data_IF_243483714539
#
_entry.id   IF_243483714539
#
_cell.length_a   1.000
_cell.length_b   1.000
_cell.length_c   1.000
_cell.angle_alpha   90.00
_cell.angle_beta   90.00
_cell.angle_gamma   90.00
#
_symmetry.space_group_name_H-M   'P 1'
#
loop_
_entity.id
_entity.type
_entity.pdbx_description
1 polymer ?
#
# COMPACT_ATOMS: atom_id res chain seq x y z
N UNK A 1 33.14 26.24 20.72
CA UNK A 1 32.69 24.95 19.64
C UNK A 1 32.01 24.71 19.08
N UNK A 2 31.62 24.92 17.58
CA UNK A 2 30.49 25.66 16.71
C UNK A 2 29.35 25.16 16.21
N UNK A 3 28.69 25.57 15.90
CA UNK A 3 27.35 25.20 14.97
C UNK A 3 26.93 24.60 14.50
N UNK A 4 28.39 24.53 13.63
CA UNK A 4 28.98 23.10 12.70
C UNK A 4 28.76 21.64 12.93
N UNK A 5 29.13 21.57 14.12
CA UNK A 5 29.00 20.12 14.41
C UNK A 5 27.25 19.75 15.26
N UNK A 6 26.76 20.02 15.51
CA UNK A 6 25.41 20.40 15.70
C UNK A 6 24.28 20.32 14.13
N UNK A 7 24.43 20.53 13.39
CA UNK A 7 24.07 20.49 11.92
C UNK A 7 24.67 18.92 11.25
N UNK A 8 25.80 19.11 11.41
CA UNK A 8 26.56 17.70 11.12
C UNK A 8 25.26 16.68 11.57
N UNK A 9 25.27 16.63 13.25
CA UNK A 9 24.74 15.15 14.43
C UNK A 9 23.17 15.40 13.40
N UNK A 10 22.38 16.70 13.26
CA UNK A 10 21.06 16.74 12.55
C UNK A 10 20.89 16.22 11.67
N UNK A 11 21.70 15.87 10.37
CA UNK A 11 22.20 15.54 9.44
C UNK A 11 22.13 13.87 9.05
N UNK A 12 22.85 14.16 10.19
CA UNK A 12 23.67 12.09 10.27
C UNK A 12 22.21 11.11 10.83
N UNK A 13 21.36 11.88 11.70
CA UNK A 13 20.18 11.36 12.26
C UNK A 13 18.85 11.39 11.32
N UNK A 14 19.47 12.20 10.41
CA UNK A 14 18.09 12.70 9.27
C UNK A 14 18.77 11.61 8.08
N UNK A 15 19.67 11.33 8.01
CA UNK A 15 20.25 10.46 6.65
C UNK A 15 20.49 8.49 7.49
N UNK A 16 20.38 8.55 8.58
CA UNK A 16 20.43 7.37 9.39
C UNK A 16 18.88 7.01 9.81
N UNK A 17 17.58 7.91 9.45
CA UNK A 17 16.36 7.95 9.65
C UNK A 17 15.66 7.43 8.10
N UNK A 18 16.30 7.95 7.02
CA UNK A 18 16.15 7.59 5.70
C UNK A 18 16.81 6.58 5.10
N UNK A 19 18.06 6.19 5.45
CA UNK A 19 18.53 5.02 5.00
C UNK A 19 18.09 3.71 5.90
N UNK A 20 18.26 3.81 7.62
CA UNK A 20 17.64 2.45 8.27
C UNK A 20 16.65 2.06 8.57
N UNK A 21 15.70 2.45 8.26
CA UNK A 21 14.27 2.01 8.50
C UNK A 21 13.76 1.07 7.05
N UNK A 22 13.58 -0.26 7.47
CA UNK A 22 12.83 -0.87 6.30
C UNK A 22 12.15 -0.95 5.34
N UNK A 23 11.90 0.46 4.84
CA UNK A 23 10.34 0.86 4.36
C UNK A 23 10.85 1.03 3.10
N UNK A 24 11.85 0.33 2.19
CA UNK A 24 12.35 0.37 0.75
C UNK A 24 11.40 -0.85 0.05
N UNK A 25 9.93 -0.32 -0.15
CA UNK A 25 9.02 -0.57 -1.08
C UNK A 25 10.40 -0.92 -2.85
N UNK A 26 11.50 -1.54 -2.46
CA UNK A 26 11.77 -2.27 -3.37
C UNK A 26 11.88 -3.44 -3.78
N UNK A 27 11.08 -3.80 -5.20
CA UNK A 27 11.40 -5.46 -5.32
C UNK A 27 12.90 -5.73 -4.97
N UNK A 28 13.32 -6.63 -4.86
CA UNK A 28 14.37 -7.35 -4.39
C UNK A 28 15.49 -7.14 -5.70
N UNK A 29 14.83 -6.85 -7.19
CA UNK A 29 15.72 -6.46 -8.43
C UNK A 29 15.63 -5.46 -8.58
N UNK A 30 14.72 -4.09 -7.96
CA UNK A 30 14.78 -2.91 -7.85
C UNK A 30 16.01 -2.55 -7.36
N UNK A 31 16.14 -3.08 -5.92
CA UNK A 31 17.24 -2.71 -5.06
C UNK A 31 18.85 -3.34 -5.78
N UNK A 32 18.73 -4.72 -5.76
CA UNK A 32 20.19 -5.23 -6.92
C UNK A 32 20.44 -4.40 -7.73
N UNK A 33 19.60 -3.86 -8.86
CA UNK A 33 19.72 -2.88 -9.85
C UNK A 33 20.68 -1.48 -9.72
N UNK A 34 20.12 -1.09 -8.62
CA UNK A 34 20.83 -0.09 -7.69
C UNK A 34 21.81 -0.25 -7.36
N UNK A 35 21.95 -1.42 -6.49
CA UNK A 35 23.11 -1.71 -5.93
C UNK A 35 24.58 -1.98 -7.06
N UNK A 36 24.27 -2.29 -7.76
CA UNK A 36 25.01 -2.83 -9.50
C UNK A 36 25.45 -2.06 -9.52
N UNK A 37 24.10 -0.61 -10.08
CA UNK A 37 24.74 0.48 -10.82
C UNK A 37 25.62 1.34 -9.77
N UNK A 38 25.26 1.66 -8.96
CA UNK A 38 26.21 1.90 -7.75
C UNK A 38 27.48 1.28 -6.98
N UNK A 39 27.60 0.42 -7.66
CA UNK A 39 28.85 0.14 -7.22
C UNK A 39 29.89 -0.21 -8.19
N UNK A 40 29.33 -0.43 -9.73
CA UNK A 40 29.59 0.12 -10.83
C UNK A 40 30.34 1.71 -11.20
N UNK A 41 29.54 2.29 -10.70
CA UNK A 41 29.87 3.53 -10.78
C UNK A 41 31.16 4.04 -9.46
N UNK A 42 30.99 3.65 -8.51
CA UNK A 42 31.63 3.99 -7.27
C UNK A 42 33.61 3.16 -7.47
N UNK A 43 33.78 2.11 -8.35
CA UNK A 43 34.72 2.13 -8.80
C UNK A 43 35.32 2.67 -9.62
N UNK A 44 34.84 3.90 -10.42
CA UNK A 44 35.26 4.77 -10.85
C UNK A 44 35.85 6.28 -10.34
N UNK A 45 35.27 6.89 -9.35
CA UNK A 45 34.96 7.96 -9.12
C UNK A 45 36.36 8.36 -7.80
N UNK A 46 36.88 9.41 -7.97
CA UNK A 46 37.77 9.28 -6.80
C UNK A 46 37.40 10.10 -5.62
N UNK A 47 37.89 9.48 -4.11
CA UNK A 47 37.09 10.01 -3.40
C UNK A 47 36.42 11.50 -3.51
N UNK A 48 37.47 12.60 -3.51
CA UNK A 48 36.90 13.81 -3.65
C UNK A 48 35.44 13.83 -4.78
N UNK A 49 35.59 13.24 -6.10
CA UNK A 49 34.27 13.04 -6.57
C UNK A 49 32.90 12.82 -5.84
N UNK A 50 33.36 11.52 -4.99
CA UNK A 50 32.09 11.23 -4.57
C UNK A 50 31.64 11.90 -3.84
N UNK A 51 32.35 12.54 -2.73
CA UNK A 51 32.12 13.59 -2.03
C UNK A 51 31.24 14.71 -2.55
N UNK A 52 31.48 15.13 -3.58
CA UNK A 52 31.15 16.64 -3.80
C UNK A 52 29.62 15.65 -4.82
N UNK A 53 29.44 14.41 -5.14
CA UNK A 53 28.45 14.29 -5.91
C UNK A 53 27.43 13.58 -4.34
N UNK A 54 27.72 13.28 -3.43
CA UNK A 54 27.33 13.06 -1.82
C UNK A 54 26.64 14.44 -1.74
N UNK A 55 27.13 15.60 -1.57
CA UNK A 55 26.96 16.56 -1.27
C UNK A 55 26.03 17.56 -1.80
N UNK A 56 25.90 17.29 -3.56
CA UNK A 56 24.82 17.61 -4.35
C UNK A 56 23.41 17.06 -3.70
N UNK A 57 23.43 15.67 -4.11
CA UNK A 57 22.15 14.63 -3.51
C UNK A 57 21.80 15.83 -2.33
N UNK A 58 22.23 15.44 -1.23
CA UNK A 58 22.08 16.18 0.20
C UNK A 58 21.59 17.35 0.08
N UNK A 59 22.24 18.55 -0.63
CA UNK A 59 21.75 19.49 -1.17
C UNK A 59 19.74 19.68 -1.54
N UNK A 60 19.73 18.77 -2.59
CA UNK A 60 18.48 18.76 -2.90
C UNK A 60 17.86 18.16 -2.05
N UNK A 61 17.94 17.01 -1.62
CA UNK A 61 17.19 16.38 -0.50
C UNK A 61 16.97 17.08 0.78
N UNK A 62 17.22 17.86 1.02
CA UNK A 62 17.13 18.99 1.94
C UNK A 62 15.83 19.61 1.52
N UNK A 63 16.09 20.57 0.43
CA UNK A 63 15.33 21.48 -0.14
C UNK A 63 13.58 20.53 -0.40
N UNK A 64 13.82 19.40 -1.05
CA UNK A 64 13.07 18.25 -0.72
C UNK A 64 12.20 18.38 -0.09
N UNK A 65 12.82 17.77 1.11
CA UNK A 65 12.42 17.94 3.13
C UNK A 65 11.75 19.07 3.10
N UNK A 66 11.86 20.64 2.71
CA UNK A 66 11.18 21.29 3.46
C UNK A 66 10.08 21.38 2.11
N UNK A 67 10.10 20.76 1.14
CA UNK A 67 8.46 21.38 0.43
C UNK A 67 8.02 20.13 1.12
N UNK A 68 8.21 19.04 1.44
CA UNK A 68 7.23 17.72 2.51
C UNK A 68 7.19 18.01 3.33
N UNK A 69 7.76 19.09 4.93
CA UNK A 69 7.34 20.05 5.46
C UNK A 69 5.70 20.46 5.84
N UNK A 70 5.80 20.71 4.26
CA UNK A 70 4.95 22.17 4.46
C UNK A 70 3.47 21.17 3.46
N UNK A 71 3.78 20.22 2.70
CA UNK A 71 2.72 19.25 1.90
C UNK A 71 1.60 18.56 3.10
N UNK A 72 0.44 19.26 2.42
CA UNK A 72 -0.70 18.65 3.43
C UNK A 72 -1.67 17.87 2.62
N UNK A 73 -1.52 18.11 1.21
CA UNK A 73 -2.44 17.39 0.39
C UNK A 73 -2.38 15.99 0.73
N UNK A 74 -3.24 14.96 0.45
CA UNK A 74 -3.40 13.91 0.52
C UNK A 74 -3.25 12.85 1.78
N UNK A 75 -3.46 11.86 1.65
CA UNK A 75 -2.87 10.65 2.70
C UNK A 75 -1.22 10.64 3.36
N UNK A 76 -0.86 10.96 4.56
CA UNK A 76 0.79 10.34 4.49
C UNK A 76 0.65 9.68 4.40
N UNK A 77 0.72 8.46 3.56
CA UNK A 77 0.94 7.26 2.99
C UNK A 77 1.27 7.59 1.55
N UNK A 78 0.44 8.86 0.85
CA UNK A 78 0.45 9.13 -0.36
C UNK A 78 2.03 10.16 -0.72
N UNK A 79 1.56 10.63 0.68
CA UNK A 79 2.61 12.04 0.39
C UNK A 79 4.51 11.52 0.41
N UNK A 80 4.49 10.85 1.90
CA UNK A 80 5.74 9.55 1.76
C UNK A 80 5.77 9.12 0.76
N UNK A 81 5.40 8.78 -0.29
CA UNK A 81 5.69 8.18 -1.62
C UNK A 81 5.53 8.68 -2.12
N UNK A 82 5.38 10.14 -2.30
CA UNK A 82 5.96 10.99 -3.19
C UNK A 82 7.24 11.46 -3.41
N UNK A 83 7.26 12.04 -1.72
CA UNK A 83 8.40 12.38 -1.52
C UNK A 83 9.64 11.55 -1.66
N UNK A 84 9.64 10.53 -1.80
CA UNK A 84 10.18 9.37 -1.83
C UNK A 84 11.27 9.33 -3.61
N UNK A 85 9.68 9.28 -4.26
CA UNK A 85 9.96 9.42 -5.58
C UNK A 85 10.29 10.54 -6.16
N UNK A 86 10.41 11.43 -5.37
CA UNK A 86 11.45 13.16 -6.17
C UNK A 86 12.66 12.76 -5.42
N UNK A 87 12.98 12.19 -4.39
CA UNK A 87 14.02 12.05 -3.56
C UNK A 87 15.05 11.29 -4.99
N UNK A 88 14.69 10.37 -4.91
CA UNK A 88 14.96 9.42 -6.41
C UNK A 88 15.76 10.35 -7.19
N UNK A 89 14.63 11.18 -8.05
CA UNK A 89 14.98 11.88 -8.88
C UNK A 89 15.95 12.52 -8.82
N UNK A 90 16.05 13.53 -7.60
CA UNK A 90 17.07 14.54 -7.36
C UNK A 90 18.53 13.63 -7.17
N UNK A 91 18.55 12.93 -6.64
CA UNK A 91 19.75 11.74 -6.60
C UNK A 91 20.33 11.41 -7.90
N UNK A 92 19.63 11.19 -9.36
CA UNK A 92 19.37 11.05 -10.12
C UNK A 92 20.30 12.32 -10.97
N UNK A 93 19.15 12.83 -11.12
CA UNK A 93 19.81 14.52 -11.56
C UNK A 93 21.04 15.23 -10.93
N UNK A 94 21.00 14.99 -9.55
CA UNK A 94 22.47 15.67 -9.00
C UNK A 94 23.46 14.96 -9.79
N UNK A 95 23.36 13.54 -9.84
CA UNK A 95 24.78 12.95 -10.47
C UNK A 95 25.14 12.83 -12.00
N UNK A 96 23.74 13.34 -13.08
CA UNK A 96 23.77 13.04 -14.13
C UNK A 96 23.55 14.51 -15.21
N UNK A 97 23.05 15.32 -14.32
CA UNK A 97 22.95 16.53 -14.82
C UNK A 97 23.71 17.78 -13.82
N UNK A 98 24.63 17.50 -12.54
CA UNK A 98 25.13 18.62 -11.96
C UNK A 98 24.21 19.17 -11.53
N UNK A 99 22.54 19.00 -11.04
CA UNK A 99 21.53 19.73 -10.54
C UNK A 99 21.73 20.31 -9.04
N UNK A 100 21.59 21.28 -8.88
CA UNK A 100 22.20 21.92 -7.36
C UNK A 100 20.92 22.45 -6.67
N UNK A 101 19.46 22.81 -7.42
CA UNK A 101 18.22 23.80 -6.99
C UNK A 101 17.34 22.90 -7.94
N UNK A 102 16.09 22.46 -6.97
CA UNK A 102 15.02 21.34 -7.25
C UNK A 102 13.90 22.70 -8.06
N UNK A 103 14.28 24.45 -7.83
CA UNK A 103 13.35 25.05 -9.05
C UNK A 103 14.37 24.98 -10.16
N UNK A 104 15.58 23.97 -10.12
CA UNK A 104 15.95 24.49 -11.81
C UNK A 104 15.59 23.32 -12.95
N UNK A 105 14.72 22.47 -12.19
CA UNK A 105 14.42 21.15 -12.47
C UNK A 105 13.34 21.54 -14.16
N UNK A 106 14.06 21.25 -15.33
CA UNK A 106 13.37 21.39 -16.66
C UNK A 106 12.44 20.19 -17.03
N UNK A 107 11.52 20.12 -18.16
CA UNK A 107 11.07 19.20 -18.93
C UNK A 107 12.37 18.30 -19.45
N UNK A 108 13.21 18.74 -19.83
CA UNK A 108 14.60 17.92 -19.55
C UNK A 108 14.81 17.09 -18.88
N UNK A 109 14.99 17.78 -18.09
CA UNK A 109 15.29 16.86 -16.60
C UNK A 109 14.71 15.80 -16.45
N UNK A 110 13.44 16.03 -16.75
CA UNK A 110 11.74 15.06 -16.66
C UNK A 110 11.77 13.88 -17.25
N UNK A 111 11.81 13.91 -18.56
CA UNK A 111 12.40 13.03 -19.18
C UNK A 111 13.93 12.17 -18.85
N UNK A 112 14.91 13.09 -18.84
CA UNK A 112 15.98 12.25 -18.71
C UNK A 112 15.65 10.92 -17.25
N UNK A 113 14.66 11.57 -16.24
CA UNK A 113 14.19 10.41 -15.34
C UNK A 113 13.07 9.73 -15.62
N UNK A 114 12.57 9.85 -16.22
CA UNK A 114 11.41 9.21 -17.12
C UNK A 114 12.30 7.91 -17.91
N UNK A 115 12.85 8.38 -18.77
CA UNK A 115 14.02 7.14 -19.18
C UNK A 115 14.80 6.07 -18.49
N UNK A 116 15.11 7.07 -17.55
CA UNK A 116 15.88 5.79 -16.48
C UNK A 116 15.16 5.31 -15.85
N UNK A 117 13.96 5.49 -15.29
CA UNK A 117 12.74 4.65 -14.29
C UNK A 117 12.38 3.65 -15.52
N UNK A 118 12.33 3.78 -16.97
CA UNK A 118 11.46 3.17 -17.97
C UNK A 118 12.60 1.69 -17.99
N UNK A 119 13.91 1.83 -17.57
CA UNK A 119 14.56 0.41 -18.11
C UNK A 119 14.42 -0.41 -16.63
N UNK A 120 13.76 -0.03 -15.86
CA UNK A 120 13.81 -1.42 -14.51
C UNK A 120 12.60 -1.20 -14.05
N UNK A 121 12.18 -0.23 -13.93
CA UNK A 121 10.45 0.02 -13.15
C UNK A 121 9.10 -0.56 -13.99
N UNK A 122 8.11 -0.80 -13.74
CA UNK A 122 7.01 -1.17 -14.27
C UNK A 122 6.11 0.11 -14.63
N UNK A 123 5.32 0.22 -15.93
CA UNK A 123 4.94 1.26 -16.43
C UNK A 123 3.64 1.94 -14.80
N UNK A 124 3.17 1.62 -14.41
CA UNK A 124 2.10 1.59 -13.22
C UNK A 124 2.68 2.04 -12.24
N UNK A 125 4.30 2.04 -12.03
CA UNK A 125 4.93 2.55 -10.75
C UNK A 125 6.11 4.08 -11.37
N UNK A 126 5.56 3.95 -12.38
CA UNK A 126 6.40 4.73 -12.84
C UNK A 126 5.34 6.37 -13.56
N UNK A 127 4.39 5.68 -13.18
CA UNK A 127 3.05 6.90 -13.82
C UNK A 127 2.75 7.58 -12.33
N UNK A 128 2.73 6.40 -11.08
CA UNK A 128 2.11 6.72 -10.00
C UNK A 128 3.42 8.13 -9.34
N UNK A 129 4.63 7.91 -9.48
CA UNK A 129 6.36 8.50 -9.19
C UNK A 129 6.41 9.72 -9.82
N UNK A 130 6.21 9.51 -11.27
CA UNK A 130 5.93 11.00 -11.66
C UNK A 130 4.67 12.20 -11.60
N UNK A 131 3.42 11.21 -10.65
CA UNK A 131 2.54 12.34 -10.75
C UNK A 131 3.22 13.16 -9.89
N UNK A 132 4.01 12.56 -8.51
CA UNK A 132 4.67 12.96 -7.02
C UNK A 132 5.64 13.58 -7.75
N UNK A 133 6.68 13.22 -8.77
CA UNK A 133 7.26 14.07 -9.29
C UNK A 133 6.93 15.68 -10.08
N UNK A 134 5.65 15.84 -10.45
CA UNK A 134 5.10 16.64 -10.99
C UNK A 134 4.55 17.62 -9.57
N UNK A 135 4.10 17.27 -8.76
CA UNK A 135 3.76 17.88 -8.24
C UNK A 135 4.69 18.35 -6.99
N UNK A 136 6.06 17.92 -6.30
CA UNK A 136 6.87 18.35 -5.99
C UNK A 136 7.50 19.63 -6.95
N UNK A 137 7.88 19.56 -8.07
CA UNK A 137 8.08 20.44 -9.42
C UNK A 137 7.46 22.21 -9.13
N UNK A 138 5.85 21.73 -8.86
CA UNK A 138 4.81 22.28 -8.79
C UNK A 138 5.05 23.50 -7.55
N UNK A 139 5.41 22.49 -6.23
CA UNK A 139 5.84 23.55 -5.01
C UNK A 139 6.98 23.98 -5.05
N UNK A 140 8.20 23.74 -6.02
CA UNK A 140 9.24 24.26 -5.87
C UNK A 140 9.07 25.54 -6.85
N UNK A 141 8.38 25.50 -7.85
CA UNK A 141 7.89 26.90 -8.65
C UNK A 141 9.14 26.52 -9.61
N UNK A 142 9.07 25.43 -10.17
CA UNK A 142 9.91 25.03 -11.56
C UNK A 142 9.36 25.49 -12.57
N UNK A 143 10.06 26.71 -13.36
CA UNK A 143 9.83 27.75 -14.48
C UNK A 143 8.94 26.94 -15.35
N UNK A 144 8.78 25.61 -15.27
CA UNK A 144 8.56 25.13 -16.56
C UNK A 144 6.74 24.05 -16.41
N UNK A 145 6.35 23.93 -17.25
CA UNK A 145 5.09 22.78 -17.07
C UNK A 145 6.02 21.46 -17.53
N UNK A 146 5.84 20.78 -16.07
CA UNK A 146 6.15 19.23 -16.13
C UNK A 146 5.42 18.34 -17.70
N UNK A 147 6.13 17.66 -18.08
CA UNK A 147 5.33 16.98 -19.65
C UNK A 147 4.18 15.99 -19.23
N UNK A 148 3.48 15.39 -19.69
CA UNK A 148 2.42 14.69 -19.27
C UNK A 148 2.63 13.48 -20.01
N UNK A 149 1.75 12.42 -19.54
CA UNK A 149 2.47 10.85 -19.70
C UNK A 149 2.21 10.24 -21.14
N UNK A 150 1.30 11.10 -21.74
CA UNK A 150 1.47 11.04 -23.26
C UNK A 150 2.53 11.11 -23.96
N UNK A 151 2.61 12.56 -23.49
CA UNK A 151 4.24 13.04 -24.36
C UNK A 151 5.55 12.43 -23.67
N UNK A 152 5.35 11.68 -22.72
CA UNK A 152 6.56 10.29 -22.52
C UNK A 152 5.99 9.38 -22.77
N UNK A 153 5.72 8.83 -24.15
CA UNK A 153 5.21 7.95 -24.51
C UNK A 153 5.30 6.53 -23.48
N UNK A 154 4.26 6.75 -22.41
CA UNK A 154 4.51 5.49 -21.21
C UNK A 154 3.36 4.53 -21.51
N UNK A 155 3.60 3.58 -21.86
CA UNK A 155 2.46 2.14 -21.88
C UNK A 155 1.50 2.50 -21.10
N UNK A 156 0.01 1.94 -21.88
CA UNK A 156 -0.73 2.42 -21.48
C UNK A 156 -0.85 1.06 -19.67
N UNK A 157 -0.95 1.13 -18.58
CA UNK A 157 -1.70 0.10 -17.50
C UNK A 157 -2.11 -0.97 -18.40
N UNK A 158 -1.82 -2.04 -18.37
CA UNK A 158 -2.55 -3.17 -18.32
C UNK A 158 -3.43 -3.80 -16.91
N UNK A 159 -4.64 -4.10 -17.21
CA UNK A 159 -4.77 -4.60 -15.78
C UNK A 159 -3.99 -6.02 -15.66
N UNK A 160 -3.75 -6.39 -14.38
CA UNK A 160 -3.14 -7.38 -14.23
C UNK A 160 -4.07 -8.49 -14.16
N UNK A 161 -4.75 -8.90 -14.60
CA UNK A 161 -5.85 -10.02 -14.94
C UNK A 161 -5.01 -11.55 -14.22
N UNK A 162 -5.09 -11.48 -13.20
CA UNK A 162 -4.98 -12.62 -11.86
C UNK A 162 -5.85 -12.75 -10.79
N UNK A 163 -6.35 -13.71 -10.75
CA UNK A 163 -7.23 -13.98 -9.46
C UNK A 163 -6.21 -13.98 -7.89
N UNK A 164 -6.88 -13.33 -7.05
CA UNK A 164 -6.12 -13.17 -6.09
C UNK A 164 -6.57 -13.39 -4.88
N UNK A 165 -8.08 -14.00 -5.37
CA UNK A 165 -8.92 -14.37 -4.36
C UNK A 165 -8.29 -15.72 -3.62
N UNK A 166 -8.66 -15.80 -2.03
CA UNK A 166 -8.39 -16.81 -1.17
C UNK A 166 -8.90 -18.02 -1.50
N UNK A 167 -8.98 -19.44 -1.68
CA UNK A 167 -9.68 -20.79 -1.61
C UNK A 167 -10.35 -20.83 -0.43
N UNK A 168 -11.45 -21.31 0.06
CA UNK A 168 -12.09 -21.81 1.23
C UNK A 168 -11.27 -22.39 1.90
N UNK A 169 -10.45 -23.48 1.54
CA UNK A 169 -9.39 -24.47 2.37
C UNK A 169 -8.51 -23.76 2.59
N UNK A 170 -7.78 -22.35 1.85
CA UNK A 170 -6.94 -21.68 2.40
C UNK A 170 -7.65 -20.92 3.35
N UNK A 171 -8.39 -20.21 3.80
CA UNK A 171 -9.30 -19.68 4.37
C UNK A 171 -9.25 -20.06 6.16
N UNK A 172 -10.08 -20.96 5.62
CA UNK A 172 -10.84 -22.29 6.65
C UNK A 172 -8.74 -22.40 7.49
N UNK A 173 -7.69 -23.02 6.73
CA UNK A 173 -6.76 -23.67 7.79
C UNK A 173 -5.78 -22.26 8.28
N UNK A 174 -5.73 -21.25 7.90
CA UNK A 174 -5.43 -19.71 8.15
C UNK A 174 -5.95 -19.67 9.42
N UNK A 175 -7.49 -19.32 9.39
CA UNK A 175 -8.03 -19.14 10.23
C UNK A 175 -7.93 -20.10 11.90
N UNK A 176 -8.29 -21.40 11.41
CA UNK A 176 -7.40 -22.71 12.17
C UNK A 176 -6.14 -22.07 13.12
N UNK A 177 -5.21 -22.12 11.79
CA UNK A 177 -3.76 -21.89 12.37
C UNK A 177 -3.78 -20.64 13.32
N UNK A 178 -4.56 -19.41 13.32
CA UNK A 178 -4.59 -18.56 13.76
C UNK A 178 -5.22 -18.38 15.30
N UNK A 179 -6.33 -19.49 15.14
CA UNK A 179 -6.30 -19.86 16.70
C UNK A 179 -6.04 -20.89 17.39
N UNK A 180 -5.47 -21.66 16.86
CA UNK A 180 -4.19 -22.67 17.61
C UNK A 180 -3.21 -22.10 18.53
N UNK A 181 -2.68 -20.74 17.83
CA UNK A 181 -1.75 -19.75 18.55
C UNK A 181 -2.36 -19.07 19.02
N UNK A 182 -3.51 -18.78 19.44
CA UNK A 182 -4.33 -17.85 20.07
C UNK A 182 -4.20 -16.35 19.42
N UNK A 183 -3.78 -16.39 17.94
CA UNK A 183 -3.64 -15.07 17.43
C UNK A 183 -4.98 -14.81 16.74
N UNK A 184 -6.16 -14.25 18.20
CA UNK A 184 -7.49 -14.01 17.63
C UNK A 184 -7.77 -12.83 16.91
N UNK A 185 -6.67 -11.71 16.92
CA UNK A 185 -6.46 -10.69 16.22
C UNK A 185 -6.56 -10.80 14.59
N UNK A 186 -5.70 -11.74 14.12
CA UNK A 186 -5.75 -12.43 12.91
C UNK A 186 -6.92 -13.41 12.78
N UNK A 187 -7.42 -14.29 13.76
CA UNK A 187 -8.84 -14.73 13.19
C UNK A 187 -9.81 -13.83 12.41
N UNK A 188 -10.15 -13.27 13.54
CA UNK A 188 -11.14 -11.72 13.33
C UNK A 188 -10.81 -10.64 12.26
N UNK A 189 -9.92 -10.57 11.54
CA UNK A 189 -9.39 -9.81 11.04
C UNK A 189 -9.28 -10.67 9.26
N UNK A 190 -9.20 -11.93 9.48
CA UNK A 190 -9.42 -12.71 8.36
C UNK A 190 -11.13 -12.97 8.08
N UNK A 191 -11.56 -13.11 9.17
CA UNK A 191 -13.24 -13.18 8.77
C UNK A 191 -13.75 -11.94 8.61
N UNK A 192 -13.57 -10.88 8.88
CA UNK A 192 -14.11 -9.79 9.01
C UNK A 192 -13.62 -9.32 6.99
N UNK A 193 -12.10 -9.85 6.94
CA UNK A 193 -11.80 -9.65 5.30
C UNK A 193 -12.79 -10.66 4.03
N UNK A 194 -13.35 -11.84 5.03
CA UNK A 194 -13.79 -13.38 3.67
C UNK A 194 -15.43 -12.97 4.42
N UNK A 195 -15.90 -12.93 5.11
CA UNK A 195 -17.33 -12.64 4.99
C UNK A 195 -18.02 -11.35 4.78
N UNK A 196 -17.61 -9.66 5.22
CA UNK A 196 -17.93 -8.59 4.81
C UNK A 196 -17.15 -7.95 3.70
N UNK A 197 -16.17 -8.49 3.50
CA UNK A 197 -14.97 -7.77 2.39
C UNK A 197 -14.27 -6.22 2.62
N UNK A 198 -14.33 -6.21 4.04
CA UNK A 198 -13.38 -5.65 4.38
C UNK A 198 -11.82 -5.17 4.02
N UNK A 199 -11.82 -4.01 4.12
CA UNK A 199 -10.20 -3.92 4.03
C UNK A 199 -9.56 -3.99 5.04
N UNK A 200 -7.93 -4.26 5.21
CA UNK A 200 -7.65 -4.39 6.56
C UNK A 200 -7.43 -3.71 7.41
N UNK A 201 -7.41 -2.17 6.82
CA UNK A 201 -7.17 -1.01 7.76
C UNK A 201 -8.67 -0.57 8.03
N UNK A 202 -9.80 -0.55 7.28
CA UNK A 202 -11.63 -1.09 7.88
C UNK A 202 -11.69 -1.65 8.58
N UNK A 203 -11.59 -3.48 9.05
CA UNK A 203 -11.04 -4.09 9.93
C UNK A 203 -10.64 -3.60 11.36
N UNK A 204 -9.65 -3.16 11.03
CA UNK A 204 -8.95 -2.72 12.06
C UNK A 204 -9.22 -1.70 12.75
N UNK A 205 -9.93 -0.48 11.93
CA UNK A 205 -10.37 0.10 12.35
C UNK A 205 -12.05 0.10 13.26
N UNK A 206 -12.67 -0.77 13.31
CA UNK A 206 -13.51 -0.74 13.77
C UNK A 206 -14.03 -1.03 15.07
N UNK A 207 -14.76 -0.69 16.06
CA UNK A 207 -14.88 -0.43 16.70
C UNK A 207 -15.86 -1.29 17.16
N UNK A 208 -16.46 -1.33 18.95
CA UNK A 208 -17.66 -2.16 19.41
C UNK A 208 -18.69 -1.27 19.24
N UNK A 209 -18.66 0.04 19.56
CA UNK A 209 -19.73 0.74 19.00
C UNK A 209 -20.38 0.74 17.37
N UNK A 210 -19.73 0.21 16.56
CA UNK A 210 -20.06 -0.01 15.08
C UNK A 210 -20.24 -1.31 15.33
N UNK A 211 -19.83 -1.89 15.79
CA UNK A 211 -20.45 -3.36 15.88
C UNK A 211 -21.84 -3.48 16.52
N UNK A 212 -22.00 -3.10 17.67
CA UNK A 212 -23.14 -3.14 18.37
C UNK A 212 -24.43 -2.17 17.34
N UNK A 213 -24.39 -1.00 17.06
CA UNK A 213 -25.02 -0.23 15.68
C UNK A 213 -25.21 -1.46 14.25
N UNK A 214 -24.03 -2.33 13.95
CA UNK A 214 -24.26 -3.34 12.90
C UNK A 214 -25.22 -4.17 13.24
N UNK A 215 -25.35 -5.05 14.27
CA UNK A 215 -26.50 -6.19 14.77
C UNK A 215 -28.14 -5.37 15.02
N UNK A 216 -28.01 -3.78 14.97
CA UNK A 216 -29.37 -3.57 15.49
C UNK A 216 -30.05 -2.75 14.09
N UNK A 217 -28.88 -2.30 12.87
CA UNK A 217 -29.30 -1.92 11.36
C UNK A 217 -29.36 -2.63 10.38
N UNK A 218 -28.48 -3.69 10.75
CA UNK A 218 -28.36 -4.51 9.52
C UNK A 218 -27.42 -4.71 8.93
N UNK A 219 -26.06 -4.10 9.44
CA UNK A 219 -24.83 -3.99 8.99
C UNK A 219 -24.40 -2.62 9.78
N UNK A 220 -22.73 -2.43 9.46
CA UNK A 220 -21.91 -1.24 9.88
C UNK A 220 -21.72 -0.68 8.67
N UNK A 221 -21.54 0.86 8.99
CA UNK A 221 -21.05 1.57 8.22
C UNK A 221 -19.60 1.71 8.30
N UNK A 222 -18.72 1.60 7.41
CA UNK A 222 -16.87 1.53 6.88
C UNK A 222 -16.53 2.79 6.51
N UNK A 223 -15.71 3.61 7.20
CA UNK A 223 -15.21 4.31 6.68
C UNK A 223 -14.14 3.91 5.95
N UNK A 224 -14.17 4.21 4.42
CA UNK A 224 -13.26 3.66 3.56
C UNK A 224 -11.86 4.84 3.31
N UNK A 225 -11.46 4.75 2.35
CA UNK A 225 -10.03 5.52 1.80
C UNK A 225 -10.79 6.52 1.33
N UNK A 226 -9.94 8.11 1.47
CA UNK A 226 -10.76 9.32 1.90
C UNK A 226 -11.95 9.94 2.08
N UNK A 227 -11.85 8.99 3.44
CA UNK A 227 -13.08 9.00 4.51
C UNK A 227 -14.44 9.05 4.05
N UNK A 228 -14.91 8.61 2.90
CA UNK A 228 -16.26 7.95 2.40
C UNK A 228 -16.50 6.99 3.44
N UNK A 229 -17.49 6.97 3.92
CA UNK A 229 -18.63 6.24 4.48
C UNK A 229 -19.31 5.37 3.45
N UNK A 230 -19.46 3.44 3.74
CA UNK A 230 -20.20 2.70 2.97
C UNK A 230 -21.11 2.04 3.75
N UNK A 231 -22.15 1.98 3.74
CA UNK A 231 -23.01 0.69 3.95
C UNK A 231 -22.60 -0.75 3.67
N UNK A 232 -22.15 -1.53 4.96
CA UNK A 232 -21.62 -3.15 4.58
C UNK A 232 -23.47 -4.33 5.12
N UNK A 233 -24.29 -4.20 3.92
CA UNK A 233 -25.08 -4.99 4.28
C UNK A 233 -24.96 -6.20 4.66
N UNK A 234 -25.85 -6.94 5.77
CA UNK A 234 -25.78 -8.06 6.42
C UNK A 234 -26.33 -8.68 5.49
N UNK A 235 -26.17 -9.94 4.80
CA UNK A 235 -26.82 -11.01 3.79
C UNK A 235 -27.29 -11.81 3.82
N UNK A 236 -26.24 -12.97 4.83
CA UNK A 236 -26.39 -14.34 5.51
C UNK A 236 -26.63 -14.24 6.89
N UNK A 237 -26.69 -15.59 7.28
CA UNK A 237 -26.50 -15.95 8.91
C UNK A 237 -24.85 -15.92 8.91
N UNK A 238 -24.39 -16.24 8.19
CA UNK A 238 -23.06 -16.05 8.72
C UNK A 238 -22.39 -14.84 8.95
N UNK A 239 -22.75 -14.04 8.16
CA UNK A 239 -22.07 -12.94 8.47
C UNK A 239 -23.03 -11.90 10.09
N UNK A 240 -23.97 -12.46 10.11
CA UNK A 240 -24.47 -12.36 11.58
C UNK A 240 -23.98 -12.64 12.97
N UNK A 241 -23.76 -13.74 12.69
CA UNK A 241 -22.91 -14.67 13.90
C UNK A 241 -21.82 -14.41 13.86
N UNK A 242 -20.79 -14.03 12.84
CA UNK A 242 -19.46 -13.23 12.97
C UNK A 242 -19.80 -12.24 14.07
N UNK A 243 -20.58 -10.86 13.91
CA UNK A 243 -20.81 -9.65 14.27
C UNK A 243 -21.32 -9.98 15.34
N UNK A 244 -21.99 -11.01 15.97
CA UNK A 244 -22.44 -11.48 17.06
C UNK A 244 -21.38 -11.99 18.05
N UNK A 245 -20.42 -13.10 17.58
CA UNK A 245 -19.07 -13.60 17.90
C UNK A 245 -18.46 -12.14 18.38
N UNK A 246 -18.15 -11.36 17.51
CA UNK A 246 -16.95 -10.61 17.68
C UNK A 246 -17.61 -9.05 18.96
N UNK A 247 -18.75 -8.83 19.16
CA UNK A 247 -19.91 -8.28 20.07
C UNK A 247 -19.86 -9.26 21.43
N UNK A 248 -20.09 -10.16 21.11
CA UNK A 248 -19.42 -10.96 22.66
C UNK A 248 -18.35 -11.16 23.52
N UNK A 249 -17.27 -11.67 22.44
CA UNK A 249 -16.39 -12.26 23.22
C UNK A 249 -15.75 -10.42 23.45
N UNK A 250 -15.54 -9.39 22.14
CA UNK A 250 -15.30 -8.25 23.05
C UNK A 250 -15.79 -7.46 24.21
N UNK A 251 -17.07 -8.02 24.59
CA UNK A 251 -17.75 -7.35 26.20
C UNK A 251 -17.18 -8.36 27.01
N UNK A 252 -16.86 -9.66 27.19
CA UNK A 252 -16.05 -10.99 27.78
C UNK A 252 -15.34 -10.22 28.08
N UNK A 253 -13.92 -9.30 27.13
CA UNK A 253 -12.45 -8.65 27.39
C UNK A 253 -12.83 -7.05 28.18
N UNK A 254 -13.81 -6.93 28.81
CA UNK A 254 -14.46 -5.40 29.12
C UNK A 254 -14.51 -4.30 27.99
N UNK A 255 -14.04 -4.51 26.55
CA UNK A 255 -14.53 -3.31 25.93
C UNK A 255 -15.16 -3.09 26.02
N UNK A 256 -15.13 -1.19 25.15
CA UNK A 256 -16.00 0.12 25.41
C UNK A 256 -16.81 0.31 23.99
N UNK A 257 -17.68 0.75 23.77
CA UNK A 257 -17.93 1.33 22.07
C UNK A 257 -16.74 2.25 21.97
N UNK A 258 -15.73 2.70 22.29
CA UNK A 258 -14.84 3.35 21.53
C UNK A 258 -14.12 2.44 21.60
N UNK A 259 -13.69 1.54 21.98
CA UNK A 259 -12.27 0.91 21.79
C UNK A 259 -12.83 -0.44 20.06
N UNK A 260 -11.08 -0.71 19.74
CA UNK A 260 -10.98 -1.73 18.59
C UNK A 260 -11.09 -2.55 18.64
N UNK A 261 -12.45 -3.24 18.06
CA UNK A 261 -12.70 -5.39 18.23
C UNK A 261 -11.43 -5.95 17.96
N UNK A 262 -10.75 -5.32 17.38
CA UNK A 262 -9.52 -6.03 16.56
C UNK A 262 -7.95 -5.22 17.02
N UNK A 263 -7.46 -6.09 18.02
CA UNK A 263 -6.43 -5.45 18.88
C UNK A 263 -5.07 -6.72 19.85
N UNK A 264 -4.56 -6.78 18.96
CA UNK A 264 -3.41 -7.51 20.37
C UNK A 264 -3.36 -6.70 21.72
N UNK A 265 -3.36 -5.29 21.84
CA UNK A 265 -3.06 -4.79 22.68
C UNK A 265 -3.82 -3.70 22.61
N UNK A 266 -4.48 -3.11 24.19
CA UNK A 266 -5.21 -1.62 23.93
C UNK A 266 -4.43 -0.22 23.31
N UNK A 267 -2.64 -0.52 23.39
CA UNK A 267 -1.83 0.68 22.97
C UNK A 267 -1.88 0.18 21.72
N UNK A 268 -2.28 -0.09 20.84
CA UNK A 268 -1.51 -0.20 19.34
C UNK A 268 -2.21 -0.10 18.40
N UNK A 269 -3.08 1.34 17.87
CA UNK A 269 -3.80 1.56 17.30
C UNK A 269 -3.88 0.52 15.66
N UNK A 270 -4.82 0.95 14.86
CA UNK A 270 -5.26 0.26 13.59
C UNK A 270 -4.06 0.12 12.99
N UNK A 271 -2.81 0.67 13.09
CA UNK A 271 -1.86 0.64 12.02
C UNK A 271 -0.99 -0.23 12.33
N UNK A 272 -0.76 -0.14 13.42
CA UNK A 272 -0.20 -1.09 14.02
C UNK A 272 -0.77 -2.93 14.17
N UNK A 273 -1.65 -2.99 14.16
CA UNK A 273 -2.64 -4.40 14.11
C UNK A 273 -2.79 -4.51 12.58
N UNK A 274 -2.79 -3.64 11.73
CA UNK A 274 -2.98 -3.80 10.08
C UNK A 274 -1.35 -4.58 10.16
N UNK A 275 -0.19 -4.04 10.52
CA UNK A 275 1.27 -4.29 10.18
C UNK A 275 1.04 -6.23 10.80
N UNK A 276 0.35 -6.00 12.17
CA UNK A 276 0.66 -7.76 12.51
C UNK A 276 -0.03 -8.09 11.90
N UNK A 277 -0.95 -8.01 11.68
CA UNK A 277 -1.96 -9.23 10.84
C UNK A 277 -0.65 -9.54 8.84
N UNK A 278 -0.74 -8.45 8.61
CA UNK A 278 0.01 -8.20 7.19
C UNK A 278 1.30 -9.39 7.80
N UNK A 279 2.38 -8.87 8.71
CA UNK A 279 2.98 -9.79 8.88
C UNK A 279 3.14 -11.24 8.92
N UNK A 280 2.14 -11.56 9.75
CA UNK A 280 1.01 -12.64 10.44
C UNK A 280 1.32 -13.75 8.95
N UNK A 281 0.15 -13.18 8.15
CA UNK A 281 0.33 -14.27 6.89
C UNK A 281 1.21 -13.86 5.68
N UNK A 282 1.96 -13.20 6.21
CA UNK A 282 3.43 -13.28 5.12
C UNK A 282 4.05 -14.24 6.10
N UNK A 283 4.33 -14.50 7.23
CA UNK A 283 4.87 -15.38 7.60
C UNK A 283 4.40 -16.86 7.63
N UNK A 284 3.25 -16.96 7.81
CA UNK A 284 2.47 -18.61 7.72
C UNK A 284 2.05 -18.96 6.58
N UNK A 285 2.14 -17.97 5.42
CA UNK A 285 0.71 -18.24 4.44
C UNK A 285 1.50 -19.51 3.54
N UNK A 286 2.39 -20.03 4.08
CA UNK A 286 3.36 -21.57 3.12
C UNK A 286 2.37 -22.69 3.66
N UNK A 287 1.84 -22.36 4.70
CA UNK A 287 1.22 -23.55 5.89
C UNK A 287 -0.05 -23.81 5.21
N UNK A 288 -0.63 -22.55 5.02
CA UNK A 288 -2.32 -22.65 4.85
C UNK A 288 -2.41 -22.68 2.70
N UNK A 289 -1.00 -22.06 2.32
CA UNK A 289 -1.67 -22.16 0.68
C UNK A 289 -2.04 -23.23 0.30
N UNK A 290 -2.25 -23.32 -0.41
CA UNK A 290 -2.96 -24.71 -1.24
C UNK A 290 -1.86 -25.27 -2.43
N UNK A 291 -1.57 -26.48 -2.26
CA UNK A 291 -0.07 -26.68 -3.73
C UNK A 291 -0.64 -26.54 -5.11
N UNK A 292 -1.93 -27.00 -5.10
CA UNK A 292 -2.62 -26.45 -6.43
C UNK A 292 -3.29 -25.47 -7.26
N UNK A 293 -3.26 -24.65 -5.96
CA UNK A 293 -3.62 -23.03 -6.28
C UNK A 293 -3.66 -22.54 -7.14
N UNK A 294 -2.33 -22.80 -8.14
CA UNK A 294 -2.08 -21.86 -9.45
C UNK A 294 -3.30 -22.15 -10.16
N UNK A 295 -3.33 -23.98 -10.77
CA UNK A 295 -3.92 -24.69 -11.17
C UNK A 295 -5.83 -24.48 -10.82
N UNK A 296 -5.91 -24.15 -9.78
CA UNK A 296 -7.16 -23.75 -8.96
C UNK A 296 -8.07 -22.11 -9.78
N UNK A 297 -6.52 -21.40 -9.15
CA UNK A 297 -7.14 -19.79 -9.64
C UNK A 297 -6.88 -19.04 -10.85
N UNK A 298 -5.83 -19.86 -11.09
CA UNK A 298 -5.36 -19.24 -12.54
C UNK A 298 -5.08 -20.28 -13.34
N UNK A 299 -5.99 -21.01 -13.90
CA UNK A 299 -5.48 -21.94 -15.02
C UNK A 299 -4.81 -21.36 -16.42
N UNK A 300 -4.10 -21.82 -17.15
CA UNK A 300 -3.39 -21.81 -17.92
C UNK A 300 -2.48 -20.51 -18.29
N UNK A 301 -2.46 -20.01 -17.09
CA UNK A 301 -1.46 -18.27 -16.41
C UNK A 301 0.04 -18.95 -16.71
N UNK A 302 1.17 -18.24 -17.16
CA UNK A 302 2.68 -18.29 -16.11
C UNK A 302 2.08 -18.73 -14.67
N UNK A 303 3.65 -19.10 -14.05
CA UNK A 303 3.36 -19.49 -12.65
C UNK A 303 3.59 -18.20 -11.83
N UNK A 304 2.94 -17.96 -11.33
CA UNK A 304 3.31 -16.11 -10.50
C UNK A 304 3.52 -16.83 -8.81
N UNK A 305 4.53 -16.47 -8.23
CA UNK A 305 5.05 -16.65 -6.76
C UNK A 305 3.21 -16.02 -6.48
N UNK A 306 2.43 -16.91 -6.29
CA UNK A 306 1.35 -15.81 -5.74
C UNK A 306 1.30 -16.02 -4.12
N UNK A 307 1.37 -14.46 -3.63
CA UNK A 307 1.53 -14.32 -2.61
C UNK A 307 0.21 -14.08 -1.85
N UNK A 308 -0.43 -15.20 -1.30
CA UNK A 308 -1.50 -14.91 -0.39
C UNK A 308 -1.19 -13.57 0.69
N UNK A 309 -1.93 -12.36 0.58
CA UNK A 309 -2.17 -11.68 0.87
C UNK A 309 -3.89 -11.05 1.51
N UNK A 310 -3.55 -9.98 2.82
CA UNK A 310 -5.34 -9.95 2.89
C UNK A 310 -6.03 -9.15 1.87
N UNK A 311 -5.24 -8.23 1.22
CA UNK A 311 -6.63 -8.05 0.17
C UNK A 311 -7.28 -9.33 -0.54
N UNK A 312 -6.86 -10.21 -0.72
CA UNK A 312 -7.10 -11.21 -1.50
C UNK A 312 -8.38 -12.08 -0.88
N UNK A 313 -8.66 -12.07 0.37
CA UNK A 313 -9.86 -12.30 1.27
C UNK A 313 -11.24 -11.01 0.31
N UNK A 314 -11.12 -10.12 0.26
CA UNK A 314 -12.20 -9.18 -0.07
C UNK A 314 -12.19 -9.72 -1.65
N UNK A 315 -11.12 -9.87 -2.64
CA UNK A 315 -11.73 -11.07 -4.21
C UNK A 315 -12.49 -11.86 -3.47
N UNK A 316 -12.24 -12.65 -3.10
CA UNK A 316 -13.07 -14.20 -2.64
C UNK A 316 -14.48 -13.38 -2.19
N UNK A 317 -14.88 -12.71 -1.71
CA UNK A 317 -15.73 -12.11 -1.32
C UNK A 317 -16.67 -11.57 -2.14
N UNK A 318 -16.41 -10.96 -3.02
CA UNK A 318 -16.60 -10.30 -4.50
C UNK A 318 -17.12 -11.70 -4.84
N UNK A 319 -16.69 -12.19 -5.33
CA UNK A 319 -16.13 -13.68 -6.35
C UNK A 319 -17.56 -14.58 -5.65
N UNK A 320 -17.74 -14.57 -4.01
CA UNK A 320 -19.06 -15.76 -3.87
C UNK A 320 -19.68 -14.42 -3.60
N UNK A 321 -19.99 -13.45 -3.57
CA UNK A 321 -21.29 -12.61 -3.59
C UNK A 321 -21.79 -12.52 -5.22
N UNK A 322 -20.85 -12.58 -6.13
CA UNK A 322 -21.11 -12.70 -7.99
C UNK A 322 -21.94 -13.89 -7.83
N UNK A 323 -21.64 -14.75 -7.13
CA UNK A 323 -21.95 -16.06 -7.36
C UNK A 323 -24.02 -16.01 -6.99
N UNK A 324 -23.94 -14.99 -5.35
CA UNK A 324 -25.26 -15.46 -4.57
C UNK A 324 -26.17 -14.18 -5.86
N UNK A 325 -25.32 -13.36 -6.69
CA UNK A 325 -26.63 -12.38 -7.20
C UNK A 325 -26.48 -12.72 -8.46
N UNK A 326 -26.53 -14.36 -8.89
CA UNK A 326 -26.68 -14.64 -10.58
C UNK A 326 -27.89 -14.21 -10.83
N UNK A 327 -28.16 -13.99 -12.15
CA UNK A 327 -29.71 -13.63 -12.32
C UNK A 327 -30.16 -12.15 -12.05
N UNK A 328 -29.72 -11.47 -11.03
CA UNK A 328 -29.94 -10.24 -10.80
C UNK A 328 -29.43 -9.05 -11.69
N UNK A 329 -30.42 -8.31 -12.23
CA UNK A 329 -30.58 -7.04 -13.54
C UNK A 329 -29.52 -6.20 -12.55
N UNK A 330 -29.49 -6.03 -11.29
CA UNK A 330 -28.10 -5.03 -10.49
C UNK A 330 -27.15 -5.68 -10.13
N UNK A 331 -26.99 -6.76 -10.76
CA UNK A 331 -25.55 -7.15 -10.01
C UNK A 331 -24.37 -6.44 -9.87
N UNK A 332 -24.48 -5.88 -10.59
CA UNK A 332 -22.91 -5.02 -11.20
C UNK A 332 -23.09 -3.90 -9.64
N UNK A 333 -23.93 -3.11 -9.76
CA UNK A 333 -24.75 -2.26 -8.83
C UNK A 333 -24.54 -2.46 -7.61
N UNK A 334 -24.83 -3.94 -7.16
CA UNK A 334 -24.93 -4.43 -6.01
C UNK A 334 -23.77 -4.67 -5.24
N UNK A 335 -22.54 -5.19 -6.50
CA UNK A 335 -21.35 -5.65 -6.09
C UNK A 335 -20.85 -4.79 -5.95
N UNK A 336 -20.65 -3.50 -6.67
CA UNK A 336 -19.65 -2.09 -6.72
C UNK A 336 -20.47 -0.94 -5.13
N UNK A 337 -21.49 -1.12 -4.69
CA UNK A 337 -21.45 -0.23 -3.53
C UNK A 337 -21.38 -1.07 -2.14
N UNK A 338 -21.18 -2.57 -2.66
CA UNK A 338 -21.01 -3.10 -1.08
C UNK A 338 -19.48 -3.02 -0.98
N UNK A 339 -18.47 -2.65 -2.00
CA UNK A 339 -16.96 -2.64 -2.42
C UNK A 339 -16.91 -1.17 -2.00
N UNK A 340 -18.03 -0.36 -2.04
CA UNK A 340 -17.93 1.42 -1.71
C UNK A 340 -16.85 1.39 -3.50
N UNK A 341 -16.90 0.70 -4.48
CA UNK A 341 -16.38 1.32 -5.93
C UNK A 341 -17.23 2.58 -6.12
N UNK A 342 -16.58 3.48 -6.26
CA UNK A 342 -17.18 4.75 -7.40
C UNK A 342 -17.39 4.70 -9.04
N UNK A 343 -16.70 3.33 -9.42
CA UNK A 343 -16.33 3.42 -10.72
C UNK A 343 -16.96 1.69 -10.93
N UNK A 344 -17.95 1.27 -12.02
CA UNK A 344 -18.30 -0.04 -11.67
C UNK A 344 -17.46 -1.08 -12.87
N UNK A 345 -16.71 -0.41 -13.18
CA UNK A 345 -15.73 -0.92 -14.07
C UNK A 345 -14.61 -1.83 -13.45
N UNK A 346 -14.03 -1.04 -11.96
CA UNK A 346 -13.10 -1.53 -11.02
C UNK A 346 -13.89 -2.83 -10.35
N UNK A 347 -14.96 -3.01 -10.69
CA UNK A 347 -15.49 -4.96 -10.54
C UNK A 347 -14.62 -5.78 -11.00
N UNK A 348 -14.50 -5.38 -12.40
CA UNK A 348 -13.96 -6.56 -13.16
C UNK A 348 -12.42 -6.92 -12.93
N UNK A 349 -12.37 -5.85 -11.89
CA UNK A 349 -10.51 -6.66 -11.44
C UNK A 349 -10.74 -7.73 -10.54
N UNK A 350 -12.06 -8.02 -10.28
CA UNK A 350 -12.25 -8.89 -9.15
C UNK A 350 -12.98 -10.32 -9.74
N UNK A 351 -13.44 -10.03 -10.94
CA UNK A 351 -14.06 -10.97 -11.85
C UNK A 351 -13.00 -12.30 -12.27
N UNK A 352 -12.32 -12.05 -12.47
CA UNK A 352 -11.33 -13.18 -13.05
C UNK A 352 -11.31 -14.39 -12.17
#
# INVERSE_FOLDING_TARGET
MSNKTKENDIVTEILDAAFNKPWAVYSPEEFKHQLAETQAEVKKLTPEQEATKMHKRMNLRVQATAIYRKDRHGSEATRKRYFQAFCYACDYLADTCNLQKVSNITPTHFRKVTEYWKSYKAPSTIQTELSGFRKYCEYAKCKHKMPENKELKLPKREPKKYNRGWLVTEYQQARELAESINRFDVRDGLDLGWHLGLRIIEACQLKLGDVRKALGWGGPDIKGKGGQVRFVKIETEEQLELLKRLYREAKAKGLTDEDFIISKTIYKGPLMEKKSIENWIYNHRKEFTDPDRQKKVNPGKKPRIDKLVFHGLRHSYNQNREKWLEGDPRKLQKLSQGLGHRRLGVNDIYRE
#
